data_IF_639743981496
#
_entry.id   IF_639743981496
#
_cell.length_a   1.000
_cell.length_b   1.000
_cell.length_c   1.000
_cell.angle_alpha   90.00
_cell.angle_beta   90.00
_cell.angle_gamma   90.00
#
_symmetry.space_group_name_H-M   'P 1'
#
loop_
_entity.id
_entity.type
_entity.pdbx_description
1 polymer ?
#
# COMPACT_ATOMS: atom_id res chain seq x y z
N UNK A 1 -6.35 -0.14 8.06
CA UNK A 1 -6.61 -0.40 9.20
C UNK A 1 -7.56 1.15 9.75
N UNK A 2 -9.00 0.93 10.12
CA UNK A 2 -9.24 2.05 10.73
C UNK A 2 -8.89 2.40 12.35
N UNK A 3 -8.73 3.39 12.35
CA UNK A 3 -7.88 3.29 13.98
C UNK A 3 -9.36 3.44 14.75
N UNK A 4 -11.07 3.42 14.73
CA UNK A 4 -12.07 2.96 15.97
C UNK A 4 -11.55 2.41 16.39
N UNK A 5 -11.14 0.71 16.08
CA UNK A 5 -10.89 -0.55 17.06
C UNK A 5 -10.28 -0.13 17.90
N UNK A 6 -9.49 0.98 17.98
CA UNK A 6 -7.98 1.17 18.72
C UNK A 6 -8.51 2.56 20.20
N UNK A 7 -9.79 3.10 20.03
CA UNK A 7 -9.95 3.95 20.96
C UNK A 7 -9.80 5.34 21.08
N UNK A 8 -8.98 5.21 19.53
CA UNK A 8 -7.90 6.60 19.67
C UNK A 8 -8.83 8.16 20.06
N UNK A 9 -9.99 7.72 19.19
CA UNK A 9 -10.73 9.27 19.33
C UNK A 9 -10.88 9.65 20.60
N UNK A 10 -11.82 8.74 21.05
CA UNK A 10 -12.03 8.84 22.54
C UNK A 10 -10.97 9.54 23.57
N UNK A 11 -9.76 9.60 23.34
CA UNK A 11 -8.96 9.86 23.86
C UNK A 11 -7.97 10.83 23.53
N UNK A 12 -8.13 11.36 22.03
CA UNK A 12 -7.45 12.56 21.89
C UNK A 12 -7.69 14.20 22.75
N UNK A 13 -8.71 14.31 23.11
CA UNK A 13 -9.14 15.32 23.86
C UNK A 13 -8.76 15.68 25.25
N UNK A 14 -8.53 14.34 25.67
CA UNK A 14 -7.74 13.85 26.89
C UNK A 14 -6.14 14.49 26.74
N UNK A 15 -5.66 13.68 26.17
CA UNK A 15 -4.38 14.26 25.70
C UNK A 15 -3.89 15.57 25.63
N UNK A 16 -4.95 16.19 24.68
CA UNK A 16 -4.42 17.77 24.61
C UNK A 16 -4.95 18.36 25.52
N UNK A 17 -5.70 17.85 26.39
CA UNK A 17 -5.93 18.74 27.84
C UNK A 17 -4.84 18.89 28.83
N UNK A 18 -3.88 17.73 28.93
CA UNK A 18 -2.68 16.94 29.71
C UNK A 18 -1.63 17.69 28.94
N UNK A 19 -1.39 18.00 27.81
CA UNK A 19 -0.35 18.63 27.59
C UNK A 19 -0.30 20.25 27.43
N UNK A 20 -1.39 20.73 27.88
CA UNK A 20 -1.92 21.91 27.55
C UNK A 20 -1.58 22.00 28.99
N UNK A 21 -2.23 21.26 29.72
CA UNK A 21 -1.83 21.68 31.37
C UNK A 21 -0.29 21.76 32.03
N UNK A 22 0.35 21.18 31.28
CA UNK A 22 2.06 21.17 31.69
C UNK A 22 2.57 22.40 30.95
N UNK A 23 1.78 23.20 30.01
CA UNK A 23 2.22 24.72 29.84
C UNK A 23 1.72 25.81 30.55
N UNK A 24 0.66 25.41 31.44
CA UNK A 24 0.04 26.26 32.37
C UNK A 24 -1.41 26.90 31.85
N UNK A 25 -1.49 26.11 30.83
CA UNK A 25 -2.53 26.32 29.60
C UNK A 25 -3.92 25.79 29.96
N UNK A 26 -5.02 26.45 29.92
CA UNK A 26 -6.21 25.23 29.30
C UNK A 26 -7.20 25.56 28.29
N UNK A 27 -7.00 24.88 27.13
CA UNK A 27 -8.12 24.44 26.54
C UNK A 27 -9.54 25.39 26.00
N UNK A 28 -9.76 26.27 25.56
CA UNK A 28 -10.95 26.57 25.87
C UNK A 28 -12.21 25.51 24.68
N UNK A 29 -11.35 24.64 23.92
CA UNK A 29 -11.99 23.79 23.64
C UNK A 29 -11.44 22.72 22.70
N UNK A 30 -12.16 21.47 22.85
CA UNK A 30 -11.13 20.38 22.30
C UNK A 30 -11.93 19.62 20.95
N UNK A 31 -11.58 18.94 20.32
CA UNK A 31 -12.29 18.34 19.30
C UNK A 31 -12.77 17.23 19.71
N UNK A 32 -14.00 17.44 19.53
CA UNK A 32 -15.09 16.27 19.38
C UNK A 32 -14.83 14.92 18.83
N UNK A 33 -15.12 13.55 19.26
CA UNK A 33 -14.76 12.69 18.86
C UNK A 33 -15.15 12.01 17.41
N UNK A 34 -16.40 12.79 16.88
CA UNK A 34 -16.82 12.89 15.41
C UNK A 34 -15.61 13.94 14.65
N UNK A 35 -15.30 14.62 14.77
CA UNK A 35 -14.10 15.61 13.90
C UNK A 35 -12.86 14.77 14.57
N UNK A 36 -12.24 14.11 15.55
CA UNK A 36 -11.14 13.24 15.38
C UNK A 36 -11.34 11.92 14.43
N UNK A 37 -12.53 11.17 14.58
CA UNK A 37 -12.71 10.59 13.12
C UNK A 37 -12.67 11.15 12.17
N UNK A 38 -13.04 12.23 11.49
CA UNK A 38 -12.76 12.71 10.31
C UNK A 38 -11.68 13.08 9.72
N UNK A 39 -11.12 13.43 10.49
CA UNK A 39 -9.40 14.00 10.10
C UNK A 39 -8.50 12.21 10.48
N UNK A 40 -9.05 11.34 11.09
CA UNK A 40 -8.77 9.71 10.95
C UNK A 40 -8.69 9.48 9.16
N UNK A 41 -9.79 9.81 9.03
CA UNK A 41 -10.25 9.01 7.93
C UNK A 41 -9.75 10.30 6.55
N UNK A 42 -9.87 10.99 6.38
CA UNK A 42 -9.39 12.31 5.33
C UNK A 42 -7.89 12.14 6.02
N UNK A 43 -6.86 11.58 6.52
CA UNK A 43 -5.20 11.56 6.86
C UNK A 43 -5.18 10.42 5.62
N UNK A 44 -5.68 9.25 5.62
CA UNK A 44 -5.89 7.86 5.02
C UNK A 44 -5.81 8.74 3.37
N UNK A 45 -6.26 9.77 2.61
CA UNK A 45 -6.81 9.99 1.49
C UNK A 45 -5.47 10.92 1.51
N UNK A 46 -4.81 11.93 2.12
CA UNK A 46 -3.67 12.53 2.00
C UNK A 46 -2.52 11.54 2.12
N UNK A 47 -2.80 10.87 2.84
CA UNK A 47 -1.16 9.52 2.78
C UNK A 47 -1.35 9.29 1.33
N UNK A 48 -2.17 8.41 0.80
CA UNK A 48 -2.08 8.22 -0.27
C UNK A 48 -1.67 8.90 -1.42
N UNK A 49 -2.20 10.47 -1.39
CA UNK A 49 -2.17 11.12 -2.41
C UNK A 49 -0.43 11.51 -2.17
N UNK A 50 0.36 11.43 -0.96
CA UNK A 50 1.11 11.90 -0.74
C UNK A 50 2.47 10.76 -1.61
N UNK A 51 1.76 9.68 -0.83
CA UNK A 51 2.79 8.21 -1.15
C UNK A 51 2.90 8.16 -2.79
N UNK A 52 1.52 8.48 -3.73
CA UNK A 52 1.49 8.18 -4.91
C UNK A 52 2.28 9.28 -5.72
N UNK A 53 2.45 10.32 -5.29
CA UNK A 53 3.43 11.04 -5.61
C UNK A 53 4.98 11.18 -5.70
N UNK A 54 5.37 10.15 -4.41
CA UNK A 54 7.10 9.81 -4.15
C UNK A 54 6.69 8.70 -5.32
N UNK A 55 6.05 7.43 -5.17
CA UNK A 55 6.08 6.34 -5.77
C UNK A 55 6.15 6.36 -6.96
N UNK A 56 5.69 6.95 -7.65
CA UNK A 56 5.37 7.38 -9.55
C UNK A 56 6.47 7.59 -9.73
N UNK A 57 7.35 8.15 -9.17
CA UNK A 57 9.05 8.68 -9.03
C UNK A 57 10.12 7.30 -9.15
N UNK A 58 9.66 6.84 -8.12
CA UNK A 58 10.32 5.88 -7.89
C UNK A 58 10.45 4.13 -8.75
N UNK A 59 11.21 3.60 -9.17
CA UNK A 59 11.68 2.45 -9.75
C UNK A 59 12.23 1.31 -9.07
N UNK A 60 12.35 0.11 -9.45
CA UNK A 60 12.72 -1.20 -8.75
C UNK A 60 12.46 -1.22 -7.09
N UNK A 61 11.03 -1.21 -7.11
CA UNK A 61 10.77 -1.00 -5.54
C UNK A 61 10.92 -2.69 -4.71
N UNK A 62 11.03 -2.57 -3.72
CA UNK A 62 11.27 -4.24 -3.09
C UNK A 62 9.46 -4.15 -2.16
N UNK A 63 8.84 -5.26 -2.68
CA UNK A 63 8.04 -5.28 -1.56
C UNK A 63 8.20 -6.02 -0.32
N UNK A 64 8.00 -6.02 0.79
CA UNK A 64 7.72 -6.88 1.74
C UNK A 64 6.40 -6.80 2.40
N UNK A 65 6.11 -8.29 3.05
CA UNK A 65 5.06 -8.26 3.64
C UNK A 65 5.27 -9.05 5.09
N UNK A 66 4.67 -8.22 6.11
CA UNK A 66 5.45 -8.97 7.42
C UNK A 66 3.75 -8.92 7.89
N UNK A 67 3.81 -10.42 9.19
CA UNK A 67 2.86 -10.50 9.60
C UNK A 67 2.54 -10.50 11.19
N UNK A 68 2.01 -9.53 12.22
CA UNK A 68 1.30 -9.87 13.50
C UNK A 68 0.25 -10.00 14.25
N UNK A 69 0.25 -10.92 14.91
CA UNK A 69 -0.85 -10.89 15.62
C UNK A 69 -0.83 -10.37 16.61
N UNK A 70 -2.15 -9.44 17.12
CA UNK A 70 -2.84 -8.46 17.70
C UNK A 70 -4.02 -8.81 18.46
N UNK A 71 -4.13 -8.99 19.48
CA UNK A 71 -5.76 -8.76 20.10
C UNK A 71 -6.59 -10.02 19.53
N UNK A 72 -6.04 -11.41 19.05
CA UNK A 72 -6.82 -12.52 18.03
C UNK A 72 -6.87 -12.51 16.91
N UNK A 73 -6.41 -11.12 16.10
CA UNK A 73 -6.55 -10.59 15.26
C UNK A 73 -5.49 -10.46 14.48
N UNK A 74 -5.39 -11.62 12.75
CA UNK A 74 -4.13 -11.74 12.21
C UNK A 74 -3.61 -10.64 11.09
N UNK A 75 -3.10 -9.41 11.70
CA UNK A 75 -2.51 -8.09 10.58
C UNK A 75 -1.20 -8.40 9.72
N UNK A 76 -1.52 -8.48 8.25
CA UNK A 76 -0.61 -8.27 7.66
C UNK A 76 -0.54 -6.57 7.11
N UNK A 77 1.32 -6.32 6.67
CA UNK A 77 1.66 -4.94 6.74
C UNK A 77 2.49 -5.15 5.40
N UNK A 78 2.12 -4.28 4.51
CA UNK A 78 2.95 -4.02 2.78
C UNK A 78 3.49 -2.76 2.61
N UNK A 79 4.81 -2.91 2.64
CA UNK A 79 5.58 -1.62 2.76
C UNK A 79 6.64 -2.11 1.46
N UNK A 80 6.75 -0.87 0.72
CA UNK A 80 7.62 -0.46 -0.30
C UNK A 80 8.75 0.19 -0.06
N UNK A 81 10.42 -0.65 -0.14
CA UNK A 81 11.10 0.17 0.02
C UNK A 81 12.07 0.32 -1.27
N UNK A 82 12.48 2.01 -1.55
CA UNK A 82 12.84 2.10 -2.77
C UNK A 82 15.01 1.62 -2.92
N UNK A 83 15.31 1.88 -3.58
CA UNK A 83 16.85 1.84 -4.22
C UNK A 83 17.75 2.93 -3.03
N UNK A 84 17.06 3.83 -2.41
CA UNK A 84 17.38 4.48 -1.08
C UNK A 84 17.12 4.21 0.45
N UNK A 85 16.72 2.62 0.17
CA UNK A 85 16.05 2.16 1.35
C UNK A 85 15.84 3.48 2.44
N UNK A 86 14.85 3.90 1.30
CA UNK A 86 13.64 4.86 1.94
C UNK A 86 11.98 3.95 2.32
N UNK A 87 11.61 3.51 2.94
CA UNK A 87 10.24 2.44 3.23
C UNK A 87 9.40 3.22 3.28
N UNK A 88 8.11 2.84 2.30
CA UNK A 88 6.68 3.53 2.38
C UNK A 88 5.71 2.46 3.00
N UNK A 89 5.00 2.71 3.86
CA UNK A 89 3.84 2.01 4.19
C UNK A 89 2.90 2.42 3.40
N UNK A 90 2.69 1.04 2.30
CA UNK A 90 1.24 0.86 1.47
C UNK A 90 0.01 1.07 1.95
N UNK A 91 0.15 -0.31 2.65
CA UNK A 91 -1.20 -0.50 3.70
C UNK A 91 -1.01 -1.11 4.77
N UNK A 92 -2.03 -1.38 5.72
CA UNK A 92 -1.71 -2.52 6.71
C UNK A 92 -3.37 -2.83 7.17
N UNK A 93 -3.65 -4.20 6.76
CA UNK A 93 -4.78 -5.19 6.46
C UNK A 93 -5.12 -5.95 7.42
N UNK A 94 -6.02 -6.56 7.87
CA UNK A 94 -6.66 -7.38 9.03
C UNK A 94 -6.73 -8.64 7.86
N UNK A 95 -6.30 -9.80 7.81
CA UNK A 95 -6.05 -10.99 6.97
C UNK A 95 -7.17 -12.56 7.86
N UNK A 96 -7.81 -12.97 7.06
CA UNK A 96 -8.58 -14.17 7.38
C UNK A 96 -7.34 -15.44 7.72
N UNK A 97 -6.74 -15.64 6.14
CA UNK A 97 -5.87 -16.40 5.98
C UNK A 97 -4.68 -15.91 5.56
N UNK A 98 -3.71 -16.89 5.47
CA UNK A 98 -2.01 -16.56 5.05
C UNK A 98 -1.69 -17.22 3.97
N UNK A 99 -3.31 -17.68 3.21
CA UNK A 99 -2.39 -18.47 1.64
C UNK A 99 -1.91 -16.76 0.98
N UNK A 100 -1.31 -17.04 0.13
CA UNK A 100 -0.44 -16.29 -0.91
C UNK A 100 -1.95 -15.98 -1.81
N UNK A 101 -2.96 -16.46 -2.33
CA UNK A 101 -4.17 -15.38 -2.72
C UNK A 101 -4.39 -14.64 -1.93
N UNK A 102 -5.03 -15.28 -0.47
CA UNK A 102 -5.68 -13.75 0.04
C UNK A 102 -4.22 -12.59 0.46
N UNK A 103 -2.78 -12.69 0.52
CA UNK A 103 -2.11 -11.48 0.69
C UNK A 103 -1.84 -11.01 -0.86
N UNK A 104 -2.17 -11.33 -1.85
CA UNK A 104 -2.18 -10.64 -3.39
C UNK A 104 -3.52 -10.08 -3.43
N UNK A 105 -5.00 -10.49 -2.93
CA UNK A 105 -6.71 -9.71 -3.13
C UNK A 105 -5.98 -8.52 -2.29
N UNK A 106 -5.77 -8.86 -1.07
CA UNK A 106 -5.46 -7.68 -0.26
C UNK A 106 -4.13 -6.42 -0.89
N UNK A 107 -3.39 -6.92 -1.26
CA UNK A 107 -2.28 -6.66 -2.12
C UNK A 107 -3.70 -5.43 -3.44
N UNK A 108 -4.51 -6.35 -4.15
CA UNK A 108 -4.82 -5.33 -4.68
C UNK A 108 -6.16 -4.52 -4.55
N UNK A 109 -6.31 -5.14 -2.98
CA UNK A 109 -7.42 -3.94 -2.19
C UNK A 109 -6.75 -2.44 -2.33
N UNK A 110 -5.52 -2.78 -1.54
CA UNK A 110 -4.58 -1.89 -1.48
C UNK A 110 -4.16 -0.93 -2.80
N UNK A 111 -4.35 -1.25 -3.74
CA UNK A 111 -3.90 -0.36 -4.83
C UNK A 111 -5.10 0.30 -5.17
N UNK A 112 -6.27 -0.87 -5.36
CA UNK A 112 -7.43 0.03 -5.73
C UNK A 112 -7.97 1.30 -4.88
N UNK A 113 -7.47 1.41 -3.60
CA UNK A 113 -7.76 2.35 -2.98
C UNK A 113 -7.13 3.59 -3.27
N UNK A 114 -5.46 3.57 -3.61
CA UNK A 114 -4.99 4.59 -4.80
C UNK A 114 -5.71 5.09 -5.60
N UNK A 115 -6.42 4.07 -6.19
CA UNK A 115 -7.10 5.07 -7.79
C UNK A 115 -8.77 5.53 -7.15
N UNK A 116 -8.82 5.40 -5.90
CA UNK A 116 -10.19 6.21 -5.35
C UNK A 116 -10.21 6.96 -4.96
N UNK A 117 -8.42 7.35 -4.31
CA UNK A 117 -8.01 8.55 -3.31
C UNK A 117 -7.02 9.80 -4.97
N UNK A 118 -6.93 9.13 -5.89
CA UNK A 118 -6.06 9.71 -7.00
C UNK A 118 -6.38 9.92 -8.08
N UNK A 119 -7.70 9.68 -7.88
CA UNK A 119 -9.00 9.82 -9.31
C UNK A 119 -8.57 10.75 -10.18
N UNK A 120 -8.05 12.03 -9.51
CA UNK A 120 -7.31 13.44 -10.89
C UNK A 120 -6.59 13.15 -11.32
N UNK A 121 -5.15 12.72 -10.70
CA UNK A 121 -4.01 12.09 -11.55
C UNK A 121 -4.46 10.52 -12.59
N UNK A 122 -4.98 9.89 -12.40
CA UNK A 122 -5.84 8.53 -13.01
C UNK A 122 -6.07 9.18 -14.39
N UNK A 123 -7.23 10.48 -14.41
CA UNK A 123 -7.67 11.14 -15.34
C UNK A 123 -6.42 12.15 -16.19
N UNK A 124 -5.57 12.54 -15.56
CA UNK A 124 -4.64 12.53 -16.61
C UNK A 124 -3.17 12.20 -17.10
N UNK A 125 -3.30 11.04 -16.33
CA UNK A 125 -2.12 10.33 -17.06
C UNK A 125 -2.66 8.77 -17.62
N UNK A 126 -3.98 9.16 -18.03
CA UNK A 126 -4.68 7.92 -18.51
C UNK A 126 -4.90 6.51 -18.08
N UNK A 127 -4.11 6.83 -16.84
CA UNK A 127 -3.34 5.27 -16.25
C UNK A 127 -4.05 5.10 -14.72
N UNK A 128 -4.41 3.70 -14.37
CA UNK A 128 -4.20 3.46 -12.72
C UNK A 128 -2.81 3.51 -11.89
N UNK A 129 -2.95 4.38 -10.70
CA UNK A 129 -1.89 4.61 -9.98
C UNK A 129 -1.21 3.75 -9.01
N UNK A 130 -2.74 2.65 -8.94
CA UNK A 130 -1.80 1.05 -8.41
C UNK A 130 -1.40 0.58 -8.93
N UNK A 131 -1.42 0.35 -10.20
CA UNK A 131 -1.01 -0.35 -11.32
C UNK A 131 0.35 0.17 -11.82
N UNK A 132 0.53 1.14 -11.96
CA UNK A 132 2.05 1.88 -11.58
C UNK A 132 3.27 1.50 -10.77
N UNK A 133 2.39 1.98 -9.19
CA UNK A 133 3.14 1.53 -8.51
C UNK A 133 3.43 0.13 -8.36
N UNK A 134 2.70 -0.81 -9.11
CA UNK A 134 2.91 -2.23 -8.76
C UNK A 134 3.96 -2.71 -10.26
N UNK A 135 3.88 -2.20 -11.12
CA UNK A 135 4.92 -2.29 -11.77
C UNK A 135 6.26 -1.82 -11.77
N UNK A 136 6.56 -0.80 -10.80
CA UNK A 136 7.78 -0.54 -10.70
C UNK A 136 8.23 -1.43 -9.22
N UNK A 137 7.36 -2.19 -8.87
CA UNK A 137 8.17 -3.60 -7.72
C UNK A 137 9.11 -4.63 -8.72
N UNK A 138 9.92 -4.47 -8.27
CA UNK A 138 10.95 -4.99 -8.95
C UNK A 138 10.70 -7.09 -7.80
N UNK A 139 11.25 -6.57 -6.59
CA UNK A 139 11.20 -7.82 -5.60
C UNK A 139 10.44 -8.12 -4.69
N UNK A 140 10.19 -8.95 -4.01
CA UNK A 140 8.94 -9.09 -3.10
C UNK A 140 9.79 -9.92 -1.91
N UNK A 141 9.77 -9.75 -1.15
CA UNK A 141 10.17 -10.34 0.29
C UNK A 141 9.13 -10.50 1.54
N UNK A 142 8.99 -11.87 1.96
CA UNK A 142 8.46 -12.15 3.06
C UNK A 142 9.05 -13.12 4.36
N UNK A 143 8.81 -13.23 5.51
CA UNK A 143 8.95 -14.24 6.30
C UNK A 143 8.77 -15.65 5.88
N UNK A 144 8.06 -15.79 4.87
CA UNK A 144 7.68 -17.35 4.96
C UNK A 144 7.66 -17.71 3.22
N UNK A 145 8.77 -18.32 3.42
CA UNK A 145 9.47 -18.94 2.21
C UNK A 145 8.62 -19.90 0.97
N UNK A 146 7.00 -20.69 1.53
CA UNK A 146 6.37 -21.56 0.98
C UNK A 146 5.42 -20.62 0.61
N UNK A 147 4.49 -19.61 0.94
CA UNK A 147 3.52 -18.61 0.66
C UNK A 147 4.11 -17.70 -0.48
N UNK A 148 5.25 -17.60 0.13
CA UNK A 148 6.12 -16.68 -1.03
C UNK A 148 6.05 -16.51 -2.50
N UNK A 149 6.02 -18.39 -2.72
CA UNK A 149 6.60 -19.15 -3.99
C UNK A 149 5.43 -19.05 -4.58
N UNK A 150 3.99 -19.33 -3.80
CA UNK A 150 3.25 -19.17 -4.18
C UNK A 150 2.37 -17.51 -4.61
N UNK A 151 2.70 -16.56 -3.91
CA UNK A 151 2.68 -15.56 -4.07
C UNK A 151 3.03 -14.88 -5.12
N UNK A 152 4.03 -15.22 -5.38
CA UNK A 152 5.11 -14.62 -6.25
C UNK A 152 4.30 -15.01 -8.19
N UNK A 153 4.02 -16.39 -8.37
CA UNK A 153 2.94 -16.71 -9.24
C UNK A 153 2.00 -16.18 -9.63
N UNK A 154 1.41 -15.85 -8.64
CA UNK A 154 0.07 -15.50 -8.54
C UNK A 154 -0.31 -13.64 -8.87
N UNK A 155 1.40 -13.25 -8.21
CA UNK A 155 1.56 -11.88 -8.62
C UNK A 155 2.33 -11.41 -10.31
N UNK A 156 3.06 -12.29 -10.63
CA UNK A 156 3.71 -12.28 -12.10
C UNK A 156 1.90 -12.50 -12.91
N UNK A 157 1.28 -13.22 -12.78
CA UNK A 157 0.07 -13.70 -13.69
C UNK A 157 -0.67 -12.60 -13.77
N UNK A 158 -0.78 -11.41 -12.08
CA UNK A 158 -1.74 -10.39 -12.02
C UNK A 158 -0.77 -9.18 -12.81
N UNK A 159 0.35 -8.65 -12.74
CA UNK A 159 1.25 -7.85 -13.36
C UNK A 159 0.99 -8.09 -15.13
N UNK A 160 1.05 -9.65 -15.28
CA UNK A 160 0.40 -10.02 -16.90
C UNK A 160 -0.43 -9.14 -17.04
N UNK A 161 -1.96 -9.21 -16.25
CA UNK A 161 -2.68 -9.03 -17.17
C UNK A 161 -3.14 -7.66 -17.07
N UNK A 162 -2.36 -6.77 -16.35
CA UNK A 162 -1.98 -5.70 -15.99
C UNK A 162 -1.37 -4.57 -17.43
N UNK A 163 -0.11 -5.61 -18.08
CA UNK A 163 0.51 -4.52 -18.91
C UNK A 163 -0.26 -3.87 -20.08
N UNK A 164 -1.07 -4.08 -20.30
CA UNK A 164 -1.65 -3.27 -21.48
C UNK A 164 -1.77 -1.61 -20.60
N UNK A 165 -2.58 -1.59 -19.60
CA UNK A 165 -2.43 -0.47 -18.72
C UNK A 165 -0.99 0.39 -18.56
N UNK A 166 0.06 -0.11 -18.61
CA UNK A 166 1.12 0.28 -17.87
C UNK A 166 2.37 0.64 -19.08
N UNK A 167 2.15 -0.11 -20.21
CA UNK A 167 2.98 -0.40 -20.49
C UNK A 167 3.12 0.60 -22.43
N UNK A 168 3.43 1.86 -22.39
CA UNK A 168 3.06 2.77 -23.48
C UNK A 168 3.39 2.04 -24.76
N UNK A 169 1.86 2.37 -25.50
CA UNK A 169 2.22 1.73 -27.60
C UNK A 169 2.05 -0.12 -27.23
N UNK A 170 1.41 -0.74 -26.36
CA UNK A 170 1.36 -2.02 -25.57
C UNK A 170 0.78 -2.56 -26.91
N UNK A 171 -0.70 -2.47 -27.50
CA UNK A 171 -1.39 -2.37 -28.56
C UNK A 171 -0.67 -2.83 -29.84
N UNK A 172 0.43 -1.67 -29.92
CA UNK A 172 0.99 -1.39 -31.20
C UNK A 172 2.73 -2.22 -31.33
N UNK A 173 2.44 -3.27 -30.21
CA UNK A 173 3.87 -4.38 -29.85
C UNK A 173 3.63 -5.54 -31.06
N UNK A 174 4.66 -6.09 -31.46
CA UNK A 174 4.31 -7.05 -31.82
C UNK A 174 4.39 -8.20 -30.90
N UNK A 175 3.95 -9.73 -30.65
CA UNK A 175 4.27 -10.72 -29.97
C UNK A 175 5.38 -10.91 -29.27
N UNK A 176 6.23 -10.63 -30.16
CA UNK A 176 8.10 -10.58 -29.61
C UNK A 176 8.28 -9.87 -28.77
N UNK A 177 7.80 -8.76 -28.69
CA UNK A 177 8.09 -6.96 -28.26
C UNK A 177 7.42 -7.46 -26.71
N UNK A 178 5.77 -7.66 -27.00
CA UNK A 178 4.96 -7.81 -25.32
C UNK A 178 5.81 -8.77 -25.04
N UNK A 179 6.03 -10.19 -25.45
CA UNK A 179 6.83 -10.86 -24.70
C UNK A 179 8.25 -10.85 -24.15
N UNK A 180 8.90 -9.72 -24.20
CA UNK A 180 9.82 -9.34 -23.61
C UNK A 180 9.66 -8.45 -22.95
N UNK A 181 8.50 -7.58 -22.74
CA UNK A 181 8.27 -6.55 -21.73
C UNK A 181 7.80 -7.67 -20.59
N UNK A 182 6.84 -8.68 -20.87
CA UNK A 182 6.67 -9.83 -20.00
C UNK A 182 7.77 -10.06 -19.04
N UNK A 183 8.54 -10.82 -19.65
CA UNK A 183 10.01 -11.34 -19.18
C UNK A 183 10.71 -10.43 -18.07
N UNK A 184 10.73 -9.16 -18.68
CA UNK A 184 11.30 -8.23 -17.88
C UNK A 184 10.96 -7.19 -16.84
N UNK A 185 9.30 -7.26 -16.80
CA UNK A 185 8.64 -7.06 -15.26
C UNK A 185 8.11 -8.49 -14.58
N UNK A 186 8.77 -9.16 -15.08
CA UNK A 186 8.20 -10.98 -13.99
C UNK A 186 9.50 -11.23 -13.30
N UNK A 187 10.84 -10.66 -13.62
CA UNK A 187 12.10 -10.87 -12.78
C UNK A 187 11.49 -10.62 -11.17
N UNK A 188 12.14 -11.73 -10.61
CA UNK A 188 11.63 -11.62 -8.71
C UNK A 188 12.75 -12.30 -8.34
N UNK A 189 13.84 -11.60 -7.48
CA UNK A 189 14.56 -12.57 -6.66
C UNK A 189 13.62 -13.03 -5.22
N UNK A 190 13.26 -13.98 -4.72
CA UNK A 190 13.15 -14.31 -3.79
C UNK A 190 14.02 -14.21 -2.39
N UNK A 191 14.41 -13.40 -1.37
CA UNK A 191 15.56 -13.78 -0.62
C UNK A 191 14.32 -13.95 0.54
N UNK A 192 14.69 -15.09 1.25
CA UNK A 192 14.63 -15.37 2.42
C UNK A 192 15.34 -15.63 3.74
N UNK A 193 15.04 -15.08 4.49
CA UNK A 193 16.10 -15.22 5.80
C UNK A 193 15.89 -16.57 6.56
#
# INVERSE_FOLDING_TARGET
MNLTDLKVPEKVGNVIKEVMSLCGKQPNAVPSESTVNRIVDSKLAVAHKQISDVLLEKKNTTLYTDETKKYGKCIQTYVLTDEDQTSYLLGLREMFNKSGQSTLDTLKEILEDFGTHCYQKERENHMNVGYRILANIRDTMSDRASTEKNFNHLLEDFRASILSQVVDNWDNMDEDQKKLCQDLITFFVAFTY
#
